data_IF_434335994215
#
_entry.id   IF_434335994215
#
_cell.length_a   1.000
_cell.length_b   1.000
_cell.length_c   1.000
_cell.angle_alpha   90.00
_cell.angle_beta   90.00
_cell.angle_gamma   90.00
#
_symmetry.space_group_name_H-M   'P 1'
#
loop_
_entity.id
_entity.type
_entity.pdbx_description
1 polymer ?
#
# COMPACT_ATOMS: atom_id res chain seq x y z
N UNK A 1 -55.55 70.96 -22.82
CA UNK A 1 -56.22 70.29 -23.79
C UNK A 1 -57.09 69.41 -24.01
N UNK A 2 -58.78 69.59 -23.67
CA UNK A 2 -60.02 69.52 -23.64
C UNK A 2 -60.42 67.57 -24.27
N UNK A 3 -59.40 66.78 -23.68
CA UNK A 3 -60.16 65.75 -24.26
C UNK A 3 -61.23 65.27 -23.43
N UNK A 4 -62.44 65.53 -24.74
CA UNK A 4 -63.91 64.93 -24.49
C UNK A 4 -63.96 63.71 -24.49
N UNK A 5 -63.67 62.90 -23.07
CA UNK A 5 -64.56 61.57 -22.96
C UNK A 5 -65.81 60.85 -23.23
N UNK A 6 -65.45 60.24 -24.72
CA UNK A 6 -66.42 59.90 -25.62
C UNK A 6 -67.32 58.81 -24.74
N UNK A 7 -68.00 59.42 -24.23
CA UNK A 7 -69.36 58.74 -23.48
C UNK A 7 -69.98 57.83 -24.51
N UNK A 8 -69.50 56.68 -24.79
CA UNK A 8 -70.27 55.35 -25.72
C UNK A 8 -70.09 54.97 -24.32
N UNK A 9 -71.68 55.42 -24.18
CA UNK A 9 -72.69 54.49 -23.49
C UNK A 9 -73.40 53.69 -24.58
N UNK A 10 -73.22 52.16 -24.36
CA UNK A 10 -73.82 51.32 -25.68
C UNK A 10 -74.83 51.73 -25.84
N UNK A 11 -75.63 52.23 -26.48
CA UNK A 11 -76.53 52.21 -27.15
C UNK A 11 -77.33 51.24 -27.18
N UNK A 12 -78.38 51.18 -25.97
CA UNK A 12 -79.73 50.17 -25.80
C UNK A 12 -80.32 49.50 -26.88
N UNK A 13 -79.64 48.77 -27.53
CA UNK A 13 -80.16 48.12 -29.11
C UNK A 13 -80.14 48.77 -29.86
N UNK A 14 -80.06 48.80 -30.96
CA UNK A 14 -80.24 48.96 -32.63
C UNK A 14 -81.64 48.32 -32.33
N UNK A 15 -82.42 49.12 -32.21
CA UNK A 15 -83.86 47.91 -31.58
C UNK A 15 -84.98 47.49 -32.54
N UNK A 16 -84.39 47.39 -33.89
CA UNK A 16 -85.28 46.72 -34.92
C UNK A 16 -84.43 45.31 -35.41
N UNK A 17 -83.07 45.12 -35.67
CA UNK A 17 -82.73 43.90 -36.31
C UNK A 17 -82.96 42.74 -34.81
N UNK A 18 -82.28 43.21 -33.75
CA UNK A 18 -82.37 42.29 -32.28
C UNK A 18 -83.72 41.82 -32.05
N UNK A 19 -84.56 42.70 -32.47
CA UNK A 19 -85.79 41.96 -32.26
C UNK A 19 -86.56 41.45 -32.58
N UNK A 20 -85.96 41.67 -34.26
CA UNK A 20 -86.71 40.06 -35.37
C UNK A 20 -86.25 38.94 -35.42
N UNK A 21 -84.58 39.09 -34.57
CA UNK A 21 -84.00 38.07 -34.70
C UNK A 21 -84.66 37.27 -32.90
N UNK A 22 -84.88 37.82 -32.18
CA UNK A 22 -85.28 37.48 -31.10
C UNK A 22 -86.83 37.38 -31.27
N UNK A 23 -87.73 37.64 -32.21
CA UNK A 23 -89.28 36.90 -32.78
C UNK A 23 -88.83 35.46 -33.28
N UNK A 24 -87.89 35.56 -34.10
CA UNK A 24 -87.55 34.41 -35.09
C UNK A 24 -87.23 32.82 -33.99
N UNK A 25 -86.59 33.60 -33.04
CA UNK A 25 -85.62 32.36 -31.91
C UNK A 25 -86.96 32.14 -31.17
N UNK A 26 -87.78 32.91 -31.03
CA UNK A 26 -88.75 32.64 -29.76
C UNK A 26 -89.94 31.73 -30.27
N UNK A 27 -90.34 31.87 -31.76
CA UNK A 27 -91.48 31.13 -32.78
C UNK A 27 -90.21 29.79 -32.79
N UNK A 28 -89.22 29.57 -33.17
CA UNK A 28 -88.60 28.54 -33.19
C UNK A 28 -88.50 27.28 -31.77
N UNK A 29 -88.39 28.08 -30.80
CA UNK A 29 -88.23 28.07 -29.56
C UNK A 29 -89.64 27.19 -29.16
N UNK A 30 -90.83 27.68 -29.59
CA UNK A 30 -92.28 27.33 -29.66
C UNK A 30 -92.52 26.80 -30.51
N UNK A 31 -92.21 25.98 -31.45
CA UNK A 31 -92.42 24.83 -32.27
C UNK A 31 -91.86 23.67 -31.71
N UNK A 32 -90.49 23.88 -31.21
CA UNK A 32 -89.52 22.74 -30.63
C UNK A 32 -90.04 22.18 -29.87
N UNK A 33 -91.04 22.94 -28.57
CA UNK A 33 -91.46 22.54 -27.54
C UNK A 33 -93.63 22.48 -28.06
N UNK A 34 -93.66 22.12 -28.95
CA UNK A 34 -95.08 21.71 -29.42
C UNK A 34 -96.13 22.70 -29.02
N UNK A 35 -95.61 24.30 -29.11
CA UNK A 35 -96.73 25.22 -28.50
C UNK A 35 -96.91 26.30 -30.33
N UNK A 36 -98.49 26.49 -30.18
CA UNK A 36 -98.49 27.42 -31.30
C UNK A 36 -97.92 28.59 -31.38
N UNK A 37 -97.09 29.00 -32.13
CA UNK A 37 -96.82 30.55 -32.63
C UNK A 37 -98.02 31.47 -32.71
N UNK A 38 -98.64 31.29 -33.10
CA UNK A 38 -99.84 32.23 -33.17
C UNK A 38 -100.58 32.69 -32.34
N UNK A 39 -101.00 31.47 -31.46
CA UNK A 39 -102.17 31.90 -29.95
C UNK A 39 -101.29 32.14 -28.83
N UNK A 40 -101.41 32.99 -28.48
CA UNK A 40 -101.06 33.89 -27.24
C UNK A 40 -100.04 34.99 -27.15
N UNK A 41 -99.61 35.57 -25.89
CA UNK A 41 -98.95 36.95 -26.28
C UNK A 41 -97.68 36.56 -26.80
N UNK A 42 -96.66 37.60 -27.45
CA UNK A 42 -95.76 37.85 -28.26
C UNK A 42 -94.67 38.17 -27.52
N UNK A 43 -93.41 37.34 -28.26
CA UNK A 43 -92.09 37.83 -27.86
C UNK A 43 -92.27 39.19 -27.46
N UNK A 44 -92.80 40.52 -28.00
CA UNK A 44 -92.64 41.80 -27.99
C UNK A 44 -93.66 42.07 -26.61
N UNK A 45 -94.57 41.66 -26.32
CA UNK A 45 -95.16 42.19 -25.09
C UNK A 45 -94.24 41.82 -23.92
N UNK A 46 -93.27 40.64 -24.22
CA UNK A 46 -92.75 40.09 -22.99
C UNK A 46 -91.64 40.89 -22.92
N UNK A 47 -90.70 41.28 -24.29
CA UNK A 47 -89.97 41.94 -24.05
C UNK A 47 -90.24 43.66 -23.42
N UNK A 48 -91.15 44.19 -23.36
CA UNK A 48 -91.89 45.18 -22.69
C UNK A 48 -91.49 45.38 -21.71
N UNK A 49 -91.40 44.32 -20.86
CA UNK A 49 -91.14 44.19 -19.14
C UNK A 49 -89.69 43.86 -18.66
N UNK A 50 -89.10 44.40 -20.26
CA UNK A 50 -86.96 44.09 -19.53
C UNK A 50 -86.81 45.70 -20.12
N UNK A 51 -88.25 46.41 -21.04
CA UNK A 51 -87.51 47.72 -21.20
C UNK A 51 -86.55 49.14 -20.01
N UNK A 52 -87.03 48.82 -18.56
CA UNK A 52 -86.39 49.27 -17.61
C UNK A 52 -85.45 48.40 -16.75
N UNK A 53 -84.24 48.12 -17.06
CA UNK A 53 -83.20 47.98 -16.48
C UNK A 53 -83.31 47.56 -14.55
N UNK A 54 -83.66 48.51 -14.46
CA UNK A 54 -83.82 48.44 -12.90
C UNK A 54 -85.39 47.88 -12.22
N UNK A 55 -86.68 47.42 -13.14
CA UNK A 55 -87.74 46.37 -12.90
C UNK A 55 -87.88 45.64 -13.83
N UNK A 56 -86.79 45.11 -14.69
CA UNK A 56 -86.61 44.25 -14.99
C UNK A 56 -87.35 42.61 -14.21
N UNK A 57 -87.99 41.40 -14.81
CA UNK A 57 -88.52 40.19 -14.30
C UNK A 57 -87.16 39.51 -13.93
N UNK A 58 -86.76 38.96 -12.50
CA UNK A 58 -85.93 38.21 -11.96
C UNK A 58 -85.71 36.75 -12.84
N UNK A 59 -87.25 36.60 -12.74
CA UNK A 59 -87.66 35.21 -13.03
C UNK A 59 -89.08 34.82 -13.78
N UNK A 60 -89.27 33.67 -14.35
CA UNK A 60 -90.16 33.31 -15.56
C UNK A 60 -91.30 33.77 -15.16
N UNK A 61 -91.54 33.46 -13.39
CA UNK A 61 -93.32 33.21 -13.00
C UNK A 61 -92.95 34.97 -12.70
N UNK A 62 -92.17 35.70 -12.72
CA UNK A 62 -92.26 37.19 -12.37
C UNK A 62 -92.55 38.04 -13.64
N UNK A 63 -92.33 37.02 -14.44
CA UNK A 63 -92.58 38.06 -16.05
C UNK A 63 -94.48 37.87 -16.29
N UNK A 64 -94.81 36.71 -15.53
CA UNK A 64 -95.76 35.68 -16.17
C UNK A 64 -96.40 36.64 -15.16
N UNK A 65 -96.63 37.27 -14.06
CA UNK A 65 -97.29 38.21 -13.17
C UNK A 65 -97.64 39.42 -14.24
N UNK A 66 -96.28 39.73 -14.55
CA UNK A 66 -96.61 41.13 -14.99
C UNK A 66 -97.38 41.12 -16.47
N UNK A 67 -96.62 40.36 -17.08
CA UNK A 67 -97.63 40.75 -18.57
C UNK A 67 -98.42 39.30 -18.71
N UNK A 68 -98.24 38.34 -17.79
CA UNK A 68 -99.47 37.66 -18.26
C UNK A 68 -99.51 36.17 -19.03
N UNK A 69 -100.38 35.05 -19.64
CA UNK A 69 -100.08 34.25 -20.40
C UNK A 69 -99.72 32.75 -19.56
N UNK A 70 -99.63 31.79 -20.69
CA UNK A 70 -99.13 30.10 -20.57
C UNK A 70 -97.79 30.62 -19.67
N UNK A 71 -97.65 29.83 -18.41
CA UNK A 71 -96.11 29.65 -17.49
C UNK A 71 -95.32 29.40 -18.85
N UNK A 72 -95.71 28.44 -19.55
CA UNK A 72 -94.58 27.52 -20.90
C UNK A 72 -94.13 28.40 -21.31
N UNK A 73 -94.69 29.29 -21.97
CA UNK A 73 -94.80 30.49 -23.12
C UNK A 73 -93.79 31.66 -22.76
N UNK A 74 -94.01 31.91 -21.30
CA UNK A 74 -93.70 32.94 -20.48
C UNK A 74 -91.77 32.29 -20.18
N UNK A 75 -91.68 31.37 -19.68
CA UNK A 75 -90.56 30.85 -19.47
C UNK A 75 -89.41 30.73 -20.75
N UNK A 76 -90.38 30.56 -22.01
CA UNK A 76 -89.12 30.25 -23.12
C UNK A 76 -88.92 31.84 -23.43
N UNK A 77 -89.76 32.36 -23.36
CA UNK A 77 -89.56 33.99 -23.47
C UNK A 77 -88.87 34.75 -22.72
N UNK A 78 -89.00 34.59 -21.30
CA UNK A 78 -87.56 34.72 -20.58
C UNK A 78 -86.70 34.26 -20.28
N UNK A 79 -86.14 33.18 -20.86
CA UNK A 79 -84.66 32.84 -21.13
C UNK A 79 -83.74 32.89 -22.11
N UNK A 80 -84.96 33.65 -23.14
CA UNK A 80 -84.41 34.43 -24.12
C UNK A 80 -83.87 35.39 -24.10
N UNK A 81 -84.75 35.91 -23.47
CA UNK A 81 -84.41 37.68 -23.03
C UNK A 81 -83.24 37.85 -22.18
N UNK A 82 -83.67 36.87 -21.26
CA UNK A 82 -82.24 37.18 -20.29
C UNK A 82 -81.04 36.56 -20.75
N UNK A 83 -81.07 36.13 -22.06
CA UNK A 83 -79.61 35.93 -21.89
C UNK A 83 -79.10 37.49 -22.98
N UNK A 84 -80.28 37.97 -23.69
CA UNK A 84 -80.28 38.86 -24.96
C UNK A 84 -79.38 40.09 -23.40
N UNK A 85 -79.96 39.73 -22.66
CA UNK A 85 -79.62 41.32 -21.56
C UNK A 85 -78.52 41.30 -21.11
N UNK A 86 -77.47 40.49 -20.89
CA UNK A 86 -76.48 39.69 -20.57
C UNK A 86 -75.45 41.36 -21.10
N UNK A 87 -74.65 42.06 -20.09
CA UNK A 87 -73.91 42.77 -20.13
C UNK A 87 -72.60 42.23 -20.65
N UNK A 88 -71.92 42.62 -21.89
CA UNK A 88 -71.06 42.45 -22.31
C UNK A 88 -69.49 42.78 -21.73
N UNK A 89 -68.72 42.05 -21.32
CA UNK A 89 -67.61 42.07 -20.45
C UNK A 89 -66.60 42.84 -21.45
N UNK A 90 -66.35 43.91 -21.20
CA UNK A 90 -65.17 44.88 -21.91
C UNK A 90 -63.68 44.62 -21.23
N UNK A 91 -63.25 43.96 -22.47
CA UNK A 91 -61.58 43.19 -22.21
C UNK A 91 -61.37 44.35 -22.72
N UNK A 92 -60.14 45.18 -21.92
CA UNK A 92 -59.30 46.44 -21.87
C UNK A 92 -58.02 46.06 -22.49
N UNK A 93 -56.91 46.37 -23.19
CA UNK A 93 -55.90 45.94 -24.00
C UNK A 93 -54.78 46.80 -22.98
N UNK A 94 -53.34 46.45 -22.07
CA UNK A 94 -52.74 47.03 -21.76
C UNK A 94 -52.79 48.53 -22.28
N UNK A 95 -52.18 49.45 -21.33
CA UNK A 95 -51.75 50.68 -22.46
C UNK A 95 -50.50 50.31 -22.63
N UNK A 96 -50.09 51.13 -24.05
CA UNK A 96 -48.36 51.15 -24.70
C UNK A 96 -47.35 51.42 -23.77
N UNK A 97 -47.33 52.51 -23.09
CA UNK A 97 -46.63 52.84 -22.19
C UNK A 97 -46.00 51.80 -20.97
N UNK A 98 -47.02 51.39 -20.75
CA UNK A 98 -47.18 49.91 -19.81
C UNK A 98 -46.05 49.20 -20.66
N UNK A 99 -46.54 48.48 -21.76
CA UNK A 99 -45.44 47.75 -22.28
C UNK A 99 -44.39 48.31 -23.01
N UNK A 100 -44.00 49.59 -23.16
CA UNK A 100 -42.84 50.00 -23.49
C UNK A 100 -42.06 50.09 -21.76
N UNK A 101 -42.16 50.12 -21.09
CA UNK A 101 -42.10 50.29 -19.46
C UNK A 101 -41.93 48.68 -19.19
N UNK A 102 -42.24 47.83 -19.24
CA UNK A 102 -42.05 46.16 -18.90
C UNK A 102 -41.36 45.85 -19.64
N UNK A 103 -40.84 45.92 -21.23
CA UNK A 103 -40.09 45.53 -22.03
C UNK A 103 -38.29 46.19 -21.71
N UNK A 104 -38.77 47.41 -21.40
CA UNK A 104 -37.58 47.96 -20.77
C UNK A 104 -36.72 47.74 -19.59
N UNK A 105 -37.44 47.23 -18.44
CA UNK A 105 -37.14 46.46 -17.14
C UNK A 105 -36.73 44.93 -17.77
N UNK A 106 -37.26 44.15 -18.26
CA UNK A 106 -36.70 43.09 -18.79
C UNK A 106 -35.59 42.60 -19.60
N UNK A 107 -35.35 44.45 -20.09
CA UNK A 107 -33.84 44.29 -21.27
C UNK A 107 -32.81 45.22 -19.82
N UNK A 108 -33.13 45.33 -18.85
CA UNK A 108 -32.26 45.82 -18.02
C UNK A 108 -32.20 44.78 -16.81
N UNK A 109 -32.89 44.28 -17.24
CA UNK A 109 -32.98 42.77 -15.69
C UNK A 109 -31.86 41.56 -16.36
N UNK A 110 -32.35 41.12 -18.08
CA UNK A 110 -31.46 40.42 -18.79
C UNK A 110 -30.10 41.04 -19.04
N UNK A 111 -30.28 42.05 -19.02
CA UNK A 111 -28.14 42.82 -19.59
C UNK A 111 -27.37 42.85 -18.08
N UNK A 112 -28.05 42.98 -16.75
CA UNK A 112 -27.69 43.13 -15.16
C UNK A 112 -27.59 41.19 -14.66
N UNK A 113 -28.21 40.29 -15.35
CA UNK A 113 -28.57 38.63 -14.89
C UNK A 113 -26.96 38.48 -15.53
N UNK A 114 -27.08 38.89 -17.13
CA UNK A 114 -25.77 38.26 -17.64
C UNK A 114 -24.40 38.91 -17.38
N UNK A 115 -24.14 40.08 -16.99
CA UNK A 115 -23.43 40.58 -15.99
C UNK A 115 -22.63 39.53 -15.09
N UNK A 116 -24.01 39.08 -14.16
CA UNK A 116 -23.18 38.07 -12.88
C UNK A 116 -23.27 36.76 -13.28
N UNK A 117 -23.83 36.72 -14.42
CA UNK A 117 -23.40 35.26 -14.78
C UNK A 117 -21.80 35.07 -15.68
N UNK A 118 -21.24 36.48 -16.36
CA UNK A 118 -20.21 36.20 -16.62
C UNK A 118 -19.05 36.20 -15.56
N UNK A 119 -19.30 37.45 -14.96
CA UNK A 119 -18.58 37.43 -13.80
C UNK A 119 -18.25 35.93 -12.82
N UNK A 120 -19.40 35.21 -12.28
CA UNK A 120 -19.72 34.10 -11.90
C UNK A 120 -19.25 33.01 -12.31
N UNK A 121 -18.88 32.71 -13.93
CA UNK A 121 -18.46 32.16 -14.78
C UNK A 121 -16.65 32.32 -14.80
N UNK A 122 -16.20 33.43 -14.94
CA UNK A 122 -14.88 33.71 -14.91
C UNK A 122 -14.16 33.55 -13.41
N UNK A 123 -14.99 33.60 -12.16
CA UNK A 123 -14.84 33.69 -10.96
C UNK A 123 -14.23 31.55 -10.60
N UNK A 124 -15.54 30.74 -11.06
CA UNK A 124 -15.23 29.58 -11.50
C UNK A 124 -14.04 28.97 -12.21
N UNK A 125 -14.19 29.18 -13.34
CA UNK A 125 -12.86 29.27 -14.49
C UNK A 125 -11.26 29.63 -13.67
N UNK A 126 -11.48 30.13 -13.25
CA UNK A 126 -9.91 31.13 -12.18
C UNK A 126 -10.12 29.87 -11.19
N UNK A 127 -11.07 29.62 -10.19
CA UNK A 127 -11.02 28.82 -9.07
C UNK A 127 -10.48 27.67 -10.11
N UNK A 128 -10.66 26.73 -10.76
CA UNK A 128 -10.67 25.64 -11.09
C UNK A 128 -9.04 25.34 -11.75
N UNK A 129 -9.10 26.83 -12.59
CA UNK A 129 -7.61 26.60 -13.21
C UNK A 129 -6.59 27.03 -12.03
N UNK A 130 -6.85 27.34 -10.84
CA UNK A 130 -5.87 27.95 -9.59
C UNK A 130 -5.82 26.06 -8.67
N UNK A 131 -6.79 25.79 -8.47
CA UNK A 131 -6.96 24.34 -8.06
C UNK A 131 -6.31 23.72 -9.17
N UNK A 132 -6.46 23.40 -10.38
CA UNK A 132 -5.80 22.33 -10.92
C UNK A 132 -4.15 22.90 -10.99
N UNK A 133 -3.82 23.91 -11.43
CA UNK A 133 -2.21 24.03 -11.44
C UNK A 133 -1.79 23.80 -9.91
N UNK A 134 -2.36 24.01 -8.62
CA UNK A 134 -1.86 23.38 -7.30
C UNK A 134 -1.80 21.93 -7.51
N UNK A 135 -2.65 21.27 -7.98
CA UNK A 135 -2.83 19.88 -7.90
C UNK A 135 -1.77 19.05 -8.64
N UNK A 136 -1.22 19.93 -9.84
CA UNK A 136 -0.27 19.77 -10.92
C UNK A 136 1.42 19.79 -10.31
N UNK A 137 1.34 20.44 -9.23
CA UNK A 137 2.62 20.96 -8.47
C UNK A 137 2.56 20.10 -7.64
N UNK A 138 1.58 19.82 -7.11
CA UNK A 138 1.83 18.90 -5.78
C UNK A 138 2.00 17.31 -6.65
N UNK A 139 1.68 17.03 -7.78
CA UNK A 139 2.13 16.05 -8.24
C UNK A 139 3.35 16.02 -8.58
N UNK A 140 4.20 17.03 -9.41
CA UNK A 140 5.51 17.21 -9.60
C UNK A 140 6.19 17.02 -8.57
N UNK A 141 5.93 17.44 -7.45
CA UNK A 141 7.22 17.17 -5.89
C UNK A 141 7.30 16.20 -5.92
N UNK A 142 5.60 15.25 -5.45
CA UNK A 142 5.84 14.15 -5.25
C UNK A 142 6.59 13.21 -6.63
N UNK A 143 6.39 13.47 -7.27
CA UNK A 143 7.27 12.41 -8.33
C UNK A 143 8.63 13.11 -8.20
N UNK A 144 9.09 13.80 -7.99
CA UNK A 144 10.31 14.51 -7.55
C UNK A 144 10.86 13.83 -6.38
N UNK A 145 10.22 13.39 -5.17
CA UNK A 145 10.27 13.08 -4.18
C UNK A 145 10.69 11.32 -4.16
N UNK A 146 9.31 10.71 -5.16
CA UNK A 146 9.90 9.51 -5.96
C UNK A 146 10.94 9.11 -6.20
N UNK A 147 11.31 9.63 -6.71
CA UNK A 147 12.65 9.51 -7.95
C UNK A 147 13.89 9.67 -6.75
N UNK A 148 13.70 10.27 -5.83
CA UNK A 148 15.15 10.34 -4.69
C UNK A 148 14.51 9.44 -3.77
N UNK A 149 14.31 9.00 -3.66
CA UNK A 149 13.19 8.02 -2.53
C UNK A 149 13.59 6.82 -3.32
N UNK A 150 13.51 6.13 -4.92
CA UNK A 150 14.00 5.33 -5.52
C UNK A 150 15.84 4.83 -5.67
N UNK A 151 16.30 6.50 -6.05
CA UNK A 151 17.67 6.56 -6.03
C UNK A 151 18.38 6.03 -4.38
N UNK A 152 17.82 6.32 -3.29
CA UNK A 152 18.11 6.05 -1.87
C UNK A 152 17.91 5.25 -1.89
N UNK A 153 16.75 4.09 -2.29
CA UNK A 153 16.54 2.83 -2.45
C UNK A 153 17.84 1.48 -3.40
N UNK A 154 18.28 2.64 -4.15
CA UNK A 154 19.11 1.39 -4.93
C UNK A 154 20.35 1.82 -4.43
N UNK A 155 20.70 2.96 -3.80
CA UNK A 155 21.92 2.66 -3.02
C UNK A 155 22.33 1.77 -1.69
N UNK A 156 21.04 2.15 -1.18
CA UNK A 156 21.21 1.17 0.10
C UNK A 156 20.89 -0.71 -0.28
N UNK A 157 20.37 -1.06 -1.62
CA UNK A 157 20.70 -2.16 -2.02
C UNK A 157 21.98 -2.39 -2.66
N UNK A 158 23.24 -1.59 -2.88
CA UNK A 158 23.90 -1.46 -3.45
C UNK A 158 25.59 -1.91 -1.94
N UNK A 159 24.71 -0.87 -1.10
CA UNK A 159 25.44 -0.87 0.46
C UNK A 159 25.04 -2.76 0.98
N UNK A 160 23.92 -2.82 1.00
CA UNK A 160 23.56 -4.87 1.11
C UNK A 160 24.81 -5.41 0.92
N UNK A 161 24.68 -5.52 -1.09
CA UNK A 161 25.62 -5.99 -1.48
C UNK A 161 27.13 -5.72 -1.44
N UNK A 162 27.64 -4.94 -1.07
CA UNK A 162 29.34 -4.68 -0.69
C UNK A 162 29.20 -5.90 0.50
N UNK A 163 28.32 -5.04 1.70
CA UNK A 163 27.93 -5.85 3.18
C UNK A 163 28.57 -6.87 2.86
N UNK A 164 27.38 -8.15 2.25
CA UNK A 164 27.38 -9.27 1.76
C UNK A 164 28.79 -9.77 1.77
N UNK A 165 28.77 -9.23 0.72
CA UNK A 165 30.65 -9.19 -0.22
C UNK A 165 31.60 -8.93 1.19
N UNK A 166 31.83 -8.41 1.73
CA UNK A 166 32.61 -8.38 3.00
C UNK A 166 32.78 -9.61 4.06
N UNK A 167 31.20 -9.59 4.43
CA UNK A 167 30.99 -10.72 5.51
C UNK A 167 31.41 -12.55 4.45
N UNK A 168 31.21 -12.53 3.32
CA UNK A 168 32.05 -14.16 2.51
C UNK A 168 33.36 -13.72 2.82
N UNK A 169 33.95 -11.97 2.26
CA UNK A 169 35.33 -11.87 3.02
C UNK A 169 36.08 -12.58 4.49
N UNK A 170 35.40 -12.08 5.20
CA UNK A 170 35.57 -12.28 6.76
C UNK A 170 35.57 -13.77 7.18
N UNK A 171 34.03 -14.42 6.32
CA UNK A 171 34.28 -15.64 6.61
C UNK A 171 35.36 -16.87 5.98
N UNK A 172 35.97 -15.98 4.99
CA UNK A 172 37.11 -17.02 4.29
C UNK A 172 38.34 -16.60 5.06
N UNK A 173 38.40 -15.86 5.84
CA UNK A 173 39.52 -15.05 6.67
C UNK A 173 39.29 -16.12 7.37
N UNK A 174 38.31 -16.07 8.20
CA UNK A 174 38.10 -16.86 9.50
C UNK A 174 39.03 -18.43 8.75
N UNK A 175 38.24 -19.16 8.29
CA UNK A 175 38.61 -20.21 7.88
C UNK A 175 40.03 -20.32 8.35
N UNK A 176 40.98 -19.35 7.29
CA UNK A 176 42.11 -19.08 6.91
C UNK A 176 43.04 -19.29 8.41
N UNK A 177 42.39 -18.46 9.35
CA UNK A 177 42.79 -18.26 10.24
C UNK A 177 42.70 -19.85 10.83
N UNK A 178 42.15 -20.43 11.18
CA UNK A 178 41.41 -21.79 11.77
C UNK A 178 42.52 -22.49 11.23
N UNK A 179 42.75 -22.74 9.82
CA UNK A 179 43.70 -23.76 9.23
C UNK A 179 45.46 -23.35 9.83
N UNK A 180 45.32 -21.88 9.76
CA UNK A 180 46.72 -21.63 10.35
C UNK A 180 46.87 -21.84 11.92
N UNK A 181 45.92 -21.75 12.24
CA UNK A 181 46.21 -22.49 14.09
C UNK A 181 46.47 -23.68 14.06
N UNK A 182 45.30 -23.90 13.51
CA UNK A 182 45.71 -25.99 13.75
C UNK A 182 46.76 -26.18 12.95
N UNK A 183 47.34 -25.79 12.07
CA UNK A 183 48.84 -25.86 11.22
C UNK A 183 50.14 -25.50 12.40
N UNK A 184 49.84 -24.71 13.31
CA UNK A 184 50.49 -23.84 14.63
C UNK A 184 50.50 -25.33 15.42
N UNK A 185 49.21 -25.56 15.60
CA UNK A 185 49.20 -26.72 16.98
C UNK A 185 50.11 -27.50 16.59
N UNK A 186 49.80 -28.66 15.23
CA UNK A 186 50.31 -29.60 14.63
C UNK A 186 51.89 -29.55 15.12
N UNK A 187 52.39 -27.99 14.56
CA UNK A 187 54.13 -28.09 14.56
C UNK A 187 54.13 -28.22 16.36
N UNK A 188 53.48 -27.14 16.82
CA UNK A 188 54.05 -27.35 18.62
C UNK A 188 54.12 -28.76 19.33
N UNK A 189 53.03 -29.62 18.28
CA UNK A 189 52.95 -30.98 19.18
C UNK A 189 54.24 -31.61 19.05
N UNK A 190 54.52 -31.74 17.33
CA UNK A 190 55.70 -32.02 16.97
C UNK A 190 56.93 -31.78 17.65
N UNK A 191 57.01 -30.29 18.01
CA UNK A 191 58.71 -30.09 18.59
C UNK A 191 57.88 -30.77 20.12
N UNK A 192 56.99 -30.74 20.38
CA UNK A 192 56.97 -31.32 22.17
C UNK A 192 57.75 -32.29 22.10
N UNK A 193 57.03 -33.22 20.91
CA UNK A 193 57.74 -34.86 20.35
C UNK A 193 59.27 -34.79 20.69
N UNK A 194 59.79 -34.34 19.81
CA UNK A 194 61.06 -33.78 19.09
C UNK A 194 62.08 -33.72 20.42
N UNK A 195 61.44 -32.81 21.54
CA UNK A 195 61.86 -32.42 22.81
C UNK A 195 62.07 -33.95 23.47
N UNK A 196 60.96 -34.73 24.08
CA UNK A 196 60.82 -35.58 24.78
C UNK A 196 61.61 -36.83 24.13
N UNK A 197 61.91 -36.77 22.71
CA UNK A 197 62.84 -37.81 22.28
C UNK A 197 64.18 -37.38 22.32
N UNK A 198 64.64 -36.20 22.46
CA UNK A 198 66.02 -35.53 23.02
C UNK A 198 66.38 -35.75 24.28
N UNK A 199 65.31 -35.67 25.32
CA UNK A 199 65.60 -36.01 26.72
C UNK A 199 65.67 -37.40 27.06
N UNK A 200 65.47 -37.98 26.15
CA UNK A 200 65.61 -39.68 26.43
C UNK A 200 67.00 -39.63 25.80
N UNK A 201 67.46 -39.62 24.85
CA UNK A 201 68.56 -39.49 24.37
C UNK A 201 69.71 -39.00 25.40
N UNK A 202 69.33 -38.03 26.05
CA UNK A 202 70.14 -36.92 26.55
C UNK A 202 70.58 -38.32 28.01
N UNK A 203 69.36 -39.20 28.27
CA UNK A 203 68.99 -40.02 29.74
C UNK A 203 70.19 -40.97 29.19
N UNK A 204 69.70 -41.82 28.06
CA UNK A 204 70.87 -42.84 27.30
C UNK A 204 72.23 -42.46 27.10
N UNK A 205 72.62 -41.58 26.49
CA UNK A 205 73.94 -40.88 27.06
C UNK A 205 74.27 -40.93 28.07
N UNK A 206 73.83 -40.47 28.96
CA UNK A 206 74.05 -40.48 30.43
C UNK A 206 74.74 -41.75 30.74
N UNK A 207 73.54 -42.49 30.74
CA UNK A 207 73.91 -44.05 31.17
C UNK A 207 75.08 -44.69 30.47
N UNK A 208 75.34 -44.24 29.25
CA UNK A 208 76.47 -44.98 28.28
C UNK A 208 77.90 -44.46 28.76
N UNK A 209 77.87 -43.18 29.37
CA UNK A 209 79.03 -42.26 29.66
C UNK A 209 78.99 -43.06 31.39
N UNK A 210 78.24 -43.28 32.05
CA UNK A 210 78.57 -44.10 33.54
C UNK A 210 78.98 -45.80 32.77
N UNK A 211 78.63 -46.35 31.82
CA UNK A 211 79.09 -47.55 31.07
C UNK A 211 80.59 -47.60 30.90
N UNK A 212 80.88 -46.60 30.40
CA UNK A 212 82.17 -46.28 29.89
C UNK A 212 83.26 -46.23 30.66
N UNK A 213 82.82 -45.29 32.05
CA UNK A 213 83.92 -45.13 33.06
C UNK A 213 84.12 -46.30 33.76
N UNK A 214 82.76 -47.17 33.97
CA UNK A 214 82.85 -48.49 34.50
C UNK A 214 83.78 -49.55 33.64
N UNK A 215 83.45 -49.71 32.27
CA UNK A 215 84.30 -49.97 31.79
C UNK A 215 85.94 -50.47 31.88
N UNK A 216 86.16 -49.07 31.99
CA UNK A 216 87.65 -48.43 31.87
C UNK A 216 87.86 -49.08 33.50
N UNK A 217 87.61 -48.60 34.67
CA UNK A 217 87.36 -49.12 35.92
C UNK A 217 87.97 -50.55 35.67
N UNK A 218 87.11 -51.54 35.32
CA UNK A 218 87.24 -53.23 35.06
C UNK A 218 88.50 -53.27 34.16
N UNK A 219 88.77 -52.66 32.94
CA UNK A 219 90.00 -52.83 32.48
C UNK A 219 91.69 -52.49 33.13
N UNK A 220 91.44 -51.49 33.81
CA UNK A 220 92.22 -51.06 35.03
C UNK A 220 92.57 -52.10 35.87
N UNK A 221 91.17 -53.44 36.39
CA UNK A 221 91.14 -53.62 37.32
C UNK A 221 92.02 -55.21 36.70
N UNK A 222 91.21 -55.66 36.18
CA UNK A 222 92.01 -56.53 34.83
C UNK A 222 93.66 -56.42 34.53
N UNK A 223 94.11 -55.66 34.16
CA UNK A 223 95.33 -55.47 33.82
C UNK A 223 96.01 -55.14 35.32
N UNK A 224 95.60 -54.87 36.27
CA UNK A 224 96.43 -55.00 37.60
C UNK A 224 96.52 -56.64 38.11
N UNK A 225 95.28 -57.65 38.01
CA UNK A 225 94.98 -58.71 38.10
C UNK A 225 96.15 -59.61 37.21
N UNK A 226 96.21 -58.77 35.65
CA UNK A 226 97.56 -59.45 34.77
C UNK A 226 98.78 -59.74 35.46
N UNK A 227 98.95 -58.09 35.85
CA UNK A 227 100.25 -57.73 36.43
C UNK A 227 100.50 -58.80 37.98
N UNK A 228 99.84 -58.83 38.49
CA UNK A 228 99.80 -59.68 39.41
C UNK A 228 99.71 -61.12 39.57
N UNK A 229 99.40 -61.82 38.23
CA UNK A 229 99.02 -63.21 37.98
C UNK A 229 101.02 -63.32 37.27
N UNK A 230 101.40 -62.61 36.40
CA UNK A 230 102.56 -62.67 35.94
C UNK A 230 103.73 -62.80 37.37
N UNK A 231 103.37 -61.66 37.56
CA UNK A 231 104.35 -61.51 39.25
C UNK A 231 104.39 -62.80 39.76
N UNK A 232 103.38 -63.43 40.44
CA UNK A 232 102.87 -64.72 40.80
C UNK A 232 103.64 -66.03 40.47
N UNK A 233 103.17 -65.57 38.70
CA UNK A 233 104.14 -66.66 37.73
C UNK A 233 105.52 -66.80 37.85
N UNK A 234 106.03 -65.59 37.36
CA UNK A 234 107.71 -65.62 38.16
C UNK A 234 108.49 -65.94 39.55
N UNK A 235 107.33 -65.69 40.59
CA UNK A 235 107.47 -66.40 41.99
C UNK A 235 107.50 -67.58 41.56
N UNK A 236 106.75 -68.06 41.26
CA UNK A 236 106.27 -69.02 40.75
C UNK A 236 107.27 -70.28 40.13
N UNK A 237 108.06 -69.78 39.08
CA UNK A 237 108.88 -70.13 38.42
C UNK A 237 110.49 -70.36 39.24
N UNK A 238 110.80 -69.10 39.92
CA UNK A 238 112.10 -68.84 40.80
C UNK A 238 111.89 -69.50 41.84
N UNK A 239 110.43 -70.06 42.53
CA UNK A 239 110.92 -70.89 43.51
C UNK A 239 110.80 -72.34 43.20
N UNK A 240 110.65 -73.07 41.74
CA UNK A 240 110.36 -74.34 41.00
C UNK A 240 112.21 -74.30 40.77
N UNK A 241 112.91 -73.17 40.44
CA UNK A 241 114.09 -73.04 40.18
C UNK A 241 114.71 -73.09 41.12
N UNK A 242 114.53 -72.94 42.57
CA UNK A 242 115.09 -72.74 43.32
C UNK A 242 115.32 -74.26 44.33
N UNK A 243 114.01 -74.53 44.07
CA UNK A 243 113.70 -76.13 44.78
C UNK A 243 114.42 -76.91 44.31
N UNK A 244 114.64 -77.01 42.41
CA UNK A 244 114.95 -77.80 41.99
C UNK A 244 116.68 -77.95 41.59
N UNK A 245 117.31 -76.44 42.05
CA UNK A 245 118.70 -76.34 42.51
C UNK A 245 118.83 -77.00 43.62
N UNK A 246 118.14 -76.65 44.81
CA UNK A 246 118.77 -76.95 46.43
C UNK A 246 118.34 -79.40 46.79
N UNK A 247 117.59 -79.56 45.76
CA UNK A 247 116.79 -80.84 45.71
C UNK A 247 116.74 -81.50 44.83
N UNK A 248 117.48 -81.78 43.90
CA UNK A 248 117.75 -81.93 42.38
C UNK A 248 116.90 -83.42 41.70
N UNK A 249 116.40 -84.54 42.88
CA UNK A 249 115.90 -85.47 42.91
C UNK A 249 114.52 -85.19 43.01
N UNK A 250 113.78 -83.86 42.74
CA UNK A 250 112.36 -83.94 42.92
C UNK A 250 111.57 -83.47 41.79
N UNK A 251 111.60 -84.38 40.85
CA UNK A 251 110.96 -84.16 39.88
C UNK A 251 109.34 -83.69 39.73
N UNK A 252 109.48 -82.18 39.59
CA UNK A 252 108.00 -81.92 39.24
C UNK A 252 107.73 -81.71 37.89
N UNK A 253 106.60 -83.21 37.36
CA UNK A 253 106.82 -83.09 35.98
C UNK A 253 106.00 -81.97 35.20
N UNK A 254 105.63 -81.52 34.06
CA UNK A 254 104.97 -80.99 33.37
C UNK A 254 102.99 -80.45 34.22
N UNK A 255 102.94 -79.51 34.43
CA UNK A 255 101.87 -78.89 35.14
C UNK A 255 101.27 -78.36 33.94
N UNK A 256 101.60 -78.37 32.80
CA UNK A 256 101.18 -77.35 31.63
C UNK A 256 99.96 -77.28 31.11
N UNK A 257 99.07 -78.16 31.65
CA UNK A 257 97.80 -79.00 31.32
C UNK A 257 96.04 -78.81 31.98
N UNK A 258 96.16 -78.45 33.40
CA UNK A 258 95.25 -77.72 34.17
C UNK A 258 94.24 -76.48 34.11
N UNK A 259 94.64 -75.64 33.45
CA UNK A 259 94.12 -74.29 33.38
C UNK A 259 93.28 -74.23 31.60
N UNK A 260 92.79 -75.17 31.09
CA UNK A 260 91.82 -75.08 30.07
C UNK A 260 90.31 -75.19 30.55
N UNK A 261 89.97 -74.95 31.33
CA UNK A 261 88.28 -75.61 32.20
C UNK A 261 87.30 -74.30 32.70
N UNK A 262 87.42 -73.05 32.29
CA UNK A 262 87.05 -72.35 32.77
C UNK A 262 86.21 -71.37 31.76
N UNK A 263 85.57 -71.73 30.34
CA UNK A 263 84.88 -71.20 29.45
C UNK A 263 83.78 -71.24 29.62
N UNK A 264 83.33 -70.57 30.92
CA UNK A 264 81.62 -70.31 30.99
C UNK A 264 81.55 -69.54 29.77
N UNK A 265 80.27 -69.76 29.04
CA UNK A 265 79.97 -69.30 27.89
C UNK A 265 78.72 -68.67 29.00
N UNK A 266 79.03 -67.16 28.29
CA UNK A 266 78.09 -66.06 28.88
C UNK A 266 76.82 -66.38 27.80
N UNK A 267 75.93 -66.74 27.89
CA UNK A 267 74.64 -66.44 26.85
C UNK A 267 74.46 -65.07 27.42
N UNK A 268 74.38 -63.92 26.28
CA UNK A 268 73.33 -62.72 26.44
C UNK A 268 72.29 -62.97 25.62
N UNK A 269 71.22 -63.34 25.92
CA UNK A 269 69.80 -62.98 25.84
C UNK A 269 69.33 -61.80 25.34
N UNK A 270 70.04 -61.34 24.33
CA UNK A 270 69.37 -60.48 23.54
C UNK A 270 67.74 -60.22 23.48
N UNK A 271 66.83 -60.28 24.58
CA UNK A 271 65.73 -59.59 24.81
C UNK A 271 65.04 -58.60 24.61
N UNK A 272 65.08 -58.19 23.05
CA UNK A 272 63.93 -57.06 22.58
C UNK A 272 62.26 -57.37 22.47
N UNK A 273 61.97 -56.91 23.60
CA UNK A 273 60.14 -57.35 23.24
C UNK A 273 59.64 -55.69 23.55
N UNK A 274 59.46 -55.11 22.03
CA UNK A 274 58.16 -53.97 21.77
C UNK A 274 58.15 -52.60 22.76
#
# INVERSE_FOLDING_TARGET
>A
MNTTLSSSLPALLSQEESLVLLRERFSSELEKNGYSTEKGKTIDEYASAFSDSNTAPTSAKALQKRVGGDFRRVAIAFKILRKATKPTTIVRNKALWFVDSEQRLTSALQAEMSIVWKAFDGEVQQLVSAHTQESLKQIDELEKENKELVEFIDELQKQIRQTDSQSQKCNELENKLAQSEQVASDYRSRIDHQQQKLDTLLLVNHELVVERTRAKMLDEHIASLTRDKERLQEHNTKLIESLTTTHPDWYFGDLSEADSSLSEEFHVDDGVEN
#
